data_IF_300822706455
#
_entry.id   IF_300822706455
#
_cell.length_a   1.000
_cell.length_b   1.000
_cell.length_c   1.000
_cell.angle_alpha   90.00
_cell.angle_beta   90.00
_cell.angle_gamma   90.00
#
_symmetry.space_group_name_H-M   'P 1'
#
loop_
_entity.id
_entity.type
_entity.pdbx_description
1 polymer ?
#
# COMPACT_ATOMS: atom_id res chain seq x y z
N UNK A 1 -4.30 -9.20 -1.40
CA UNK A 1 -3.00 -9.23 -0.85
C UNK A 1 -2.32 -10.49 -0.22
N UNK A 2 -1.28 -10.61 -0.65
CA UNK A 2 -0.43 -12.22 -0.18
C UNK A 2 0.43 -11.83 1.20
N UNK A 3 0.35 -11.60 1.99
CA UNK A 3 1.34 -11.32 3.30
C UNK A 3 2.83 -12.62 2.61
N UNK A 4 3.48 -12.05 1.71
CA UNK A 4 4.75 -12.55 1.11
C UNK A 4 5.86 -13.37 2.13
N UNK A 5 5.72 -12.15 3.66
CA UNK A 5 7.23 -13.09 4.09
C UNK A 5 6.27 -13.57 5.61
N UNK A 6 6.92 -14.91 6.26
CA UNK A 6 6.07 -15.45 7.29
C UNK A 6 6.06 -14.06 8.12
N UNK A 7 6.28 -13.66 8.67
CA UNK A 7 6.45 -12.62 9.74
C UNK A 7 4.77 -11.56 9.61
N UNK A 8 4.76 -11.09 8.03
CA UNK A 8 3.77 -10.38 7.94
C UNK A 8 2.62 -10.80 8.07
N UNK A 9 2.15 -12.15 7.59
CA UNK A 9 1.18 -13.53 7.80
C UNK A 9 0.74 -13.25 9.53
N UNK A 10 1.66 -13.66 10.39
CA UNK A 10 1.66 -13.50 11.52
C UNK A 10 1.40 -12.00 12.31
N UNK A 11 1.58 -11.06 11.54
CA UNK A 11 0.92 -9.89 12.09
C UNK A 11 -0.34 -9.54 11.24
N UNK A 12 -0.83 -9.92 10.43
CA UNK A 12 -2.28 -9.67 9.59
C UNK A 12 -2.79 -10.60 10.17
N UNK A 13 -3.02 -12.48 10.55
CA UNK A 13 -3.80 -13.10 11.09
C UNK A 13 -4.20 -12.52 12.69
N UNK A 14 -3.11 -12.16 13.51
CA UNK A 14 -3.40 -11.94 14.57
C UNK A 14 -4.51 -10.75 14.82
N UNK A 15 -4.33 -9.38 13.72
CA UNK A 15 -4.89 -8.75 13.36
C UNK A 15 -6.89 -8.70 12.96
N UNK A 16 -6.57 -9.98 12.13
CA UNK A 16 -7.87 -10.39 12.10
C UNK A 16 -8.86 -11.05 13.10
N UNK A 17 -8.22 -11.25 13.78
CA UNK A 17 -8.34 -12.42 14.77
C UNK A 17 -8.93 -10.88 15.92
N UNK A 18 -8.01 -10.18 16.44
CA UNK A 18 -8.37 -9.01 17.20
C UNK A 18 -9.34 -8.35 16.53
N UNK A 19 -10.07 -8.08 15.38
CA UNK A 19 -10.94 -7.09 14.81
C UNK A 19 -12.03 -7.73 14.36
N UNK A 20 -12.15 -9.14 13.79
CA UNK A 20 -13.22 -10.33 13.75
C UNK A 20 -13.60 -11.44 14.86
N UNK A 21 -12.68 -11.27 15.41
CA UNK A 21 -12.71 -12.70 16.53
C UNK A 21 -12.79 -14.16 15.84
N UNK A 22 -12.33 -13.92 14.74
CA UNK A 22 -12.52 -15.57 14.21
C UNK A 22 -11.28 -16.14 14.29
N UNK A 23 -11.05 -17.31 14.90
CA UNK A 23 -9.93 -17.84 14.90
C UNK A 23 -9.04 -18.73 13.99
N UNK A 24 -9.97 -18.72 12.94
CA UNK A 24 -9.43 -19.49 11.79
C UNK A 24 -8.48 -18.73 11.03
N UNK A 25 -8.33 -17.66 11.05
CA UNK A 25 -7.01 -17.00 10.94
C UNK A 25 -5.42 -17.42 11.39
N UNK A 26 -5.44 -18.22 12.42
CA UNK A 26 -4.54 -18.63 12.94
C UNK A 26 -4.25 -19.96 12.71
N UNK A 27 -4.99 -20.91 11.70
CA UNK A 27 -4.76 -22.02 11.41
C UNK A 27 -3.38 -22.61 10.96
N UNK A 28 -2.95 -23.26 11.69
CA UNK A 28 -1.30 -24.15 11.55
C UNK A 28 -1.40 -23.97 9.69
N UNK A 29 -2.43 -24.07 9.18
CA UNK A 29 -2.25 -24.76 7.33
C UNK A 29 -1.72 -23.47 6.58
N UNK A 30 -2.08 -22.15 7.15
CA UNK A 30 -1.20 -20.49 6.86
C UNK A 30 -0.16 -20.64 7.15
N UNK A 31 0.50 -21.12 7.93
CA UNK A 31 1.86 -20.31 8.46
C UNK A 31 3.11 -21.04 7.71
N UNK A 32 4.05 -20.22 7.97
CA UNK A 32 5.28 -20.67 7.37
C UNK A 32 5.78 -19.43 5.42
N UNK A 33 6.01 -20.18 4.38
CA UNK A 33 6.09 -19.50 3.26
C UNK A 33 4.85 -19.44 2.42
N UNK A 34 4.89 -18.04 1.72
CA UNK A 34 3.38 -17.62 1.06
C UNK A 34 2.85 -18.80 0.41
N UNK A 35 3.23 -19.97 -0.11
CA UNK A 35 3.31 -20.87 -1.06
C UNK A 35 1.90 -21.76 -0.34
N UNK A 36 2.06 -21.99 1.36
CA UNK A 36 1.31 -22.63 1.99
C UNK A 36 -0.15 -22.44 1.50
N UNK A 37 -0.29 -21.00 1.86
CA UNK A 37 -1.66 -20.16 1.90
C UNK A 37 -2.44 -20.49 0.17
N UNK A 38 -1.54 -20.90 -0.82
CA UNK A 38 -2.04 -20.96 -2.08
C UNK A 38 -2.87 -21.95 -2.00
N UNK A 39 -2.78 -23.13 -1.21
CA UNK A 39 -3.56 -24.01 -1.70
C UNK A 39 -5.26 -23.50 -1.17
N UNK A 40 -5.25 -22.97 0.17
CA UNK A 40 -6.09 -21.85 0.74
C UNK A 40 -6.78 -20.52 0.10
N UNK A 41 -6.67 -20.18 -1.00
CA UNK A 41 -6.41 -19.20 -1.46
C UNK A 41 -7.99 -18.30 -1.41
N UNK A 42 -8.80 -19.15 -1.65
CA UNK A 42 -10.53 -18.44 -1.37
C UNK A 42 -10.33 -17.98 0.17
N UNK A 43 -9.98 -19.14 0.84
CA UNK A 43 -10.44 -19.25 2.59
C UNK A 43 -9.59 -17.80 3.28
N UNK A 44 -8.09 -18.02 2.65
CA UNK A 44 -7.29 -16.51 2.86
C UNK A 44 -7.88 -15.03 2.32
N UNK A 45 -8.43 -15.26 1.53
CA UNK A 45 -8.64 -13.62 0.55
C UNK A 45 -10.25 -13.20 1.40
N UNK A 46 -11.07 -14.47 2.03
CA UNK A 46 -12.88 -14.16 2.33
C UNK A 46 -11.83 -13.64 4.18
N UNK A 47 -10.73 -14.37 4.97
CA UNK A 47 -10.59 -13.77 6.14
C UNK A 47 -9.73 -12.31 5.94
N UNK A 48 -9.36 -11.80 4.91
CA UNK A 48 -8.59 -10.71 4.68
C UNK A 48 -9.52 -9.62 4.07
N UNK A 49 -10.53 -10.40 3.46
CA UNK A 49 -12.11 -9.33 3.48
C UNK A 49 -12.62 -8.89 4.20
N UNK A 50 -13.28 -9.88 5.03
CA UNK A 50 -14.00 -9.91 5.65
C UNK A 50 -13.02 -8.83 7.19
N UNK A 51 -11.88 -8.64 7.66
CA UNK A 51 -10.93 -7.24 7.69
C UNK A 51 -10.76 -5.75 6.97
N UNK A 52 -10.36 -5.98 5.68
CA UNK A 52 -10.63 -4.93 4.91
C UNK A 52 -12.01 -4.29 4.94
N UNK A 53 -12.84 -4.88 5.17
CA UNK A 53 -14.16 -3.91 4.56
C UNK A 53 -15.20 -3.12 5.83
N UNK A 54 -13.48 -3.24 7.03
CA UNK A 54 -14.02 -2.58 8.15
C UNK A 54 -13.45 -0.90 8.32
N UNK A 55 -12.25 -0.96 7.15
CA UNK A 55 -11.29 0.14 6.97
C UNK A 55 -11.86 0.74 5.69
N UNK A 56 -12.01 2.16 5.79
CA UNK A 56 -11.72 3.18 4.40
C UNK A 56 -9.95 2.21 4.05
N UNK A 57 -9.76 2.47 2.45
CA UNK A 57 -8.46 1.65 2.20
C UNK A 57 -7.07 2.71 2.97
N UNK A 58 -7.34 4.33 2.74
CA UNK A 58 -6.16 4.79 3.42
C UNK A 58 -5.76 4.18 5.13
N UNK A 59 -6.94 4.15 5.66
CA UNK A 59 -6.97 4.13 7.39
C UNK A 59 -6.48 2.50 7.01
N UNK A 60 -6.52 1.25 6.71
CA UNK A 60 -6.42 0.20 6.38
C UNK A 60 -4.76 0.46 6.42
N UNK A 61 -4.44 0.55 5.16
CA UNK A 61 -2.64 0.99 4.57
C UNK A 61 -2.23 1.34 6.08
N UNK A 62 -2.68 2.48 6.58
CA UNK A 62 -1.71 2.94 7.51
C UNK A 62 -1.60 2.40 8.91
N UNK A 63 -2.75 1.66 9.32
CA UNK A 63 -3.12 0.44 10.27
C UNK A 63 -1.63 -0.80 9.76
N UNK A 64 -2.14 -0.90 8.76
CA UNK A 64 -1.02 -2.26 8.22
C UNK A 64 0.50 -2.17 8.42
N UNK A 65 0.62 -0.61 8.32
CA UNK A 65 2.34 -0.42 7.96
C UNK A 65 2.45 0.00 9.49
N UNK A 66 1.30 -0.18 10.14
CA UNK A 66 2.05 0.94 11.81
C UNK A 66 1.99 -1.12 12.24
N UNK A 67 1.33 -1.93 11.63
CA UNK A 67 1.86 -3.38 11.98
C UNK A 67 3.03 -4.21 11.86
N UNK A 68 3.65 -3.66 10.48
CA UNK A 68 4.14 -4.05 9.86
C UNK A 68 4.44 -4.63 8.69
N UNK A 69 2.90 -4.80 8.34
CA UNK A 69 2.35 -5.08 7.05
C UNK A 69 2.55 -4.28 6.31
N UNK A 70 3.16 -4.28 4.90
CA UNK A 70 3.30 -3.64 3.72
C UNK A 70 2.09 -3.61 2.92
N UNK A 71 1.42 -2.70 2.95
CA UNK A 71 0.28 -2.28 2.09
C UNK A 71 0.08 -0.72 1.64
N UNK A 72 -0.73 -0.56 0.57
CA UNK A 72 -0.85 0.53 -0.17
C UNK A 72 -2.04 0.78 -0.44
N UNK A 73 -2.90 1.50 -0.67
CA UNK A 73 -4.39 1.86 -1.16
C UNK A 73 -3.82 1.78 -3.09
N UNK A 74 -4.96 1.14 -3.93
CA UNK A 74 -5.27 1.13 -5.28
C UNK A 74 -5.67 2.26 -5.29
N UNK A 75 -5.18 3.65 -5.77
CA UNK A 75 -5.41 4.80 -6.36
C UNK A 75 -5.63 4.76 -7.36
N UNK A 76 -6.79 5.68 -7.55
CA UNK A 76 -6.91 6.20 -9.15
C UNK A 76 -5.83 7.50 -9.40
N UNK A 77 -6.05 7.70 -11.02
CA UNK A 77 -5.29 8.86 -11.68
C UNK A 77 -5.36 10.13 -11.04
N UNK A 78 -6.61 10.42 -10.12
CA UNK A 78 -6.89 11.52 -9.57
C UNK A 78 -6.47 11.59 -8.44
N UNK A 79 -6.41 10.86 -7.65
CA UNK A 79 -5.89 10.74 -6.26
C UNK A 79 -4.18 10.71 -6.45
N UNK A 80 -3.50 10.18 -7.36
CA UNK A 80 -1.79 10.62 -7.50
C UNK A 80 -1.87 12.03 -7.03
N UNK A 81 -2.39 13.03 -7.61
CA UNK A 81 -2.37 14.28 -7.71
C UNK A 81 -2.49 14.68 -6.25
N UNK A 82 -2.97 13.85 -5.40
CA UNK A 82 -3.49 14.58 -3.50
C UNK A 82 -2.99 13.31 -2.84
N UNK A 83 -2.18 12.32 -3.33
CA UNK A 83 -1.17 11.31 -2.59
C UNK A 83 -0.43 12.06 -1.20
N UNK A 84 -0.23 12.17 -0.19
CA UNK A 84 0.56 12.59 0.65
C UNK A 84 2.37 11.87 0.36
N UNK A 85 2.38 10.92 0.13
CA UNK A 85 3.38 10.93 -0.25
C UNK A 85 4.42 11.47 -1.52
N UNK A 86 3.77 11.30 -2.44
CA UNK A 86 4.19 12.12 -3.64
C UNK A 86 4.08 13.47 -3.85
N UNK A 87 3.08 14.02 -2.54
CA UNK A 87 3.38 15.54 -2.32
C UNK A 87 4.64 16.26 -1.38
N UNK A 88 4.68 15.02 -0.36
CA UNK A 88 5.95 15.25 0.87
C UNK A 88 7.25 14.80 -0.29
N UNK A 89 7.34 14.02 -1.22
CA UNK A 89 8.78 13.77 -1.68
C UNK A 89 8.63 15.05 -3.26
N UNK A 90 7.86 15.75 -3.07
CA UNK A 90 7.63 17.04 -4.36
C UNK A 90 7.63 16.38 -5.69
N UNK A 91 7.02 15.37 -5.44
CA UNK A 91 7.07 14.40 -7.19
C UNK A 91 6.05 15.37 -8.10
N UNK A 92 5.16 15.93 -7.34
CA UNK A 92 4.13 17.38 -8.52
C UNK A 92 4.96 18.34 -8.41
N UNK A 93 5.38 18.91 -9.75
CA UNK A 93 6.00 20.46 -10.07
C UNK A 93 4.79 21.05 -11.09
N UNK A 94 4.32 22.13 -10.73
CA UNK A 94 3.77 23.13 -11.54
C UNK A 94 4.96 23.95 -12.53
N UNK A 95 4.77 23.97 -14.08
CA UNK A 95 5.41 24.85 -14.60
C UNK A 95 4.35 25.62 -15.74
N UNK A 96 4.78 26.65 -16.10
CA UNK A 96 4.12 27.52 -17.47
C UNK A 96 4.26 26.70 -18.65
N UNK A 97 3.36 26.82 -19.50
CA UNK A 97 3.24 26.19 -20.69
C UNK A 97 2.82 27.27 -21.67
N UNK A 98 3.65 27.42 -22.82
CA UNK A 98 2.55 28.28 -23.44
C UNK A 98 2.15 28.52 -24.27
N UNK A 99 0.19 28.26 -24.09
CA UNK A 99 -1.02 27.95 -25.24
C UNK A 99 -1.38 27.42 -23.86
N UNK A 100 -1.01 26.28 -23.23
CA UNK A 100 -1.81 25.70 -21.84
C UNK A 100 -2.00 26.57 -20.53
N UNK A 101 -1.20 27.45 -19.99
CA UNK A 101 -1.67 28.06 -18.54
C UNK A 101 -0.14 26.75 -18.14
N UNK A 102 -0.87 27.17 -17.04
CA UNK A 102 0.37 26.17 -15.55
C UNK A 102 0.18 25.04 -16.07
N UNK A 103 0.42 23.82 -16.12
CA UNK A 103 0.78 22.20 -16.16
C UNK A 103 0.98 21.81 -14.88
N UNK A 104 0.62 20.33 -14.34
CA UNK A 104 1.16 20.11 -13.43
C UNK A 104 1.83 18.77 -14.37
N UNK A 105 3.17 18.43 -13.85
CA UNK A 105 3.88 17.61 -14.57
C UNK A 105 5.15 16.52 -13.26
N UNK A 106 4.87 15.36 -13.46
CA UNK A 106 6.32 14.35 -12.56
C UNK A 106 7.44 14.89 -12.92
N UNK A 107 7.99 15.17 -11.39
CA UNK A 107 9.69 15.59 -11.38
C UNK A 107 10.39 14.27 -11.71
N UNK A 108 11.35 14.77 -11.30
CA UNK A 108 12.72 13.49 -11.55
C UNK A 108 12.39 12.59 -10.37
N UNK A 109 11.89 10.93 -10.68
CA UNK A 109 12.14 10.44 -10.32
C UNK A 109 13.58 9.68 -9.56
N UNK A 110 14.32 10.60 -9.63
CA UNK A 110 15.71 10.17 -8.65
C UNK A 110 15.93 11.63 -8.11
N UNK A 111 16.67 11.51 -6.65
CA UNK A 111 17.06 12.88 -6.04
C UNK A 111 18.57 12.32 -5.79
N UNK A 112 19.33 13.28 -6.73
CA UNK A 112 20.81 13.15 -6.41
C UNK A 112 21.67 14.27 -5.44
N UNK A 113 21.91 13.98 -4.36
CA UNK A 113 22.89 15.24 -3.00
C UNK A 113 23.70 15.69 -4.04
N UNK A 114 24.47 15.51 -4.58
CA UNK A 114 25.49 16.56 -5.57
C UNK A 114 25.20 16.89 -6.69
N UNK A 115 23.90 16.68 -7.77
CA UNK A 115 23.73 17.44 -8.54
C UNK A 115 21.98 17.27 -8.59
N UNK A 116 21.57 17.51 -8.08
CA UNK A 116 20.01 17.43 -7.82
C UNK A 116 19.35 17.36 -9.25
N UNK A 117 18.25 16.45 -9.92
CA UNK A 117 17.93 16.38 -11.02
C UNK A 117 16.84 17.36 -11.05
N UNK A 118 16.68 18.08 -11.92
CA UNK A 118 15.99 19.19 -12.56
C UNK A 118 15.23 18.44 -14.14
N UNK A 119 14.08 19.02 -13.88
CA UNK A 119 13.52 18.63 -15.27
C UNK A 119 13.88 19.72 -16.37
N UNK A 120 14.36 19.08 -18.12
CA UNK A 120 14.76 19.18 -18.63
C UNK A 120 13.74 20.44 -19.06
N UNK A 121 14.71 21.67 -20.46
CA UNK A 121 13.98 22.47 -20.90
C UNK A 121 12.30 22.21 -21.57
#
# INVERSE_FOLDING_TARGET
>A
MLALFPAHWEALSRWIVEETGNPDALDARFEGPSVARYAHVDEVERLIRTLSERYAADAFCIEAQRRGIPATPVNGLDDLLQDHHLREVGYWQVRPDTGLGDITWPGPPYRLSRTPARMGF
#
